data_IF_908776998437
#
_entry.id   IF_908776998437
#
_cell.length_a   1.000
_cell.length_b   1.000
_cell.length_c   1.000
_cell.angle_alpha   90.00
_cell.angle_beta   90.00
_cell.angle_gamma   90.00
#
_symmetry.space_group_name_H-M   'P 1'
#
loop_
_entity.id
_entity.type
_entity.pdbx_description
1 polymer ?
#
# COMPACT_ATOMS: atom_id res chain seq x y z
N UNK A 1 9.29 -72.37 39.22
CA UNK A 1 9.69 -70.55 38.25
C UNK A 1 9.93 -69.87 39.77
N UNK A 2 11.27 -69.61 39.11
CA UNK A 2 12.38 -68.72 39.52
C UNK A 2 13.06 -68.06 38.69
N UNK A 3 12.81 -66.65 39.23
CA UNK A 3 12.94 -65.44 38.33
C UNK A 3 14.83 -65.12 38.59
N UNK A 4 15.40 -65.14 37.60
CA UNK A 4 16.55 -64.79 37.88
C UNK A 4 17.00 -63.44 36.98
N UNK A 5 17.25 -62.09 37.89
CA UNK A 5 17.48 -60.56 37.22
C UNK A 5 18.42 -60.97 35.86
N UNK A 6 18.29 -60.08 34.99
CA UNK A 6 19.30 -59.70 34.27
C UNK A 6 19.78 -58.27 34.53
N UNK A 7 20.69 -58.31 35.48
CA UNK A 7 21.65 -57.53 35.59
C UNK A 7 22.02 -55.90 34.58
N UNK A 8 21.50 -55.10 34.63
CA UNK A 8 22.29 -53.79 33.44
C UNK A 8 23.34 -53.78 33.15
N UNK A 9 24.10 -54.25 32.21
CA UNK A 9 25.35 -53.43 31.90
C UNK A 9 26.53 -52.51 32.56
N UNK A 10 27.87 -53.14 33.44
CA UNK A 10 27.44 -52.12 34.79
C UNK A 10 28.59 -50.68 33.56
N UNK A 11 29.16 -51.42 32.24
CA UNK A 11 29.67 -50.11 31.73
C UNK A 11 29.08 -49.15 31.28
N UNK A 12 27.38 -49.58 30.67
CA UNK A 12 26.26 -48.19 30.45
C UNK A 12 26.39 -47.48 31.55
N UNK A 13 26.01 -47.72 32.70
CA UNK A 13 26.20 -47.04 34.03
C UNK A 13 26.99 -46.37 34.12
N UNK A 14 28.13 -46.54 33.84
CA UNK A 14 29.44 -46.00 34.72
C UNK A 14 30.08 -44.75 33.08
N UNK A 15 29.42 -45.32 31.82
CA UNK A 15 29.31 -44.12 30.72
C UNK A 15 28.11 -42.99 30.92
N UNK A 16 26.72 -43.47 31.36
CA UNK A 16 25.75 -42.47 32.08
C UNK A 16 26.56 -41.57 32.87
N UNK A 17 26.93 -41.92 34.08
CA UNK A 17 27.51 -41.32 35.33
C UNK A 17 28.89 -40.65 34.67
N UNK A 18 29.71 -41.26 33.96
CA UNK A 18 30.62 -39.99 33.58
C UNK A 18 30.03 -38.87 32.36
N UNK A 19 28.84 -38.89 31.63
CA UNK A 19 28.61 -38.16 31.19
C UNK A 19 27.75 -37.03 32.02
N UNK A 20 26.75 -37.58 32.94
CA UNK A 20 26.41 -36.62 33.58
C UNK A 20 27.09 -35.77 34.89
N UNK A 21 28.18 -36.06 35.14
CA UNK A 21 28.96 -35.41 35.62
C UNK A 21 29.94 -34.38 34.69
N UNK A 22 30.21 -34.48 33.28
CA UNK A 22 30.49 -34.02 32.47
C UNK A 22 29.26 -32.92 32.53
N UNK A 23 28.25 -33.03 32.18
CA UNK A 23 26.91 -32.22 32.05
C UNK A 23 26.94 -30.77 33.37
N UNK A 24 27.03 -31.16 34.13
CA UNK A 24 26.95 -30.32 36.03
C UNK A 24 28.52 -29.59 35.49
N UNK A 25 29.33 -30.10 35.80
CA UNK A 25 30.39 -28.94 35.14
C UNK A 25 30.32 -28.22 34.39
N UNK A 26 29.68 -28.38 33.02
CA UNK A 26 29.49 -27.30 32.13
C UNK A 26 28.31 -26.26 32.57
N UNK A 27 27.49 -26.88 33.41
CA UNK A 27 26.59 -26.21 34.04
C UNK A 27 27.05 -25.37 35.00
N UNK A 28 27.77 -25.55 35.82
CA UNK A 28 28.77 -24.69 37.01
C UNK A 28 29.44 -23.79 36.17
N UNK A 29 30.40 -24.16 35.43
CA UNK A 29 31.30 -23.25 34.95
C UNK A 29 30.04 -21.72 33.58
N UNK A 30 29.16 -22.30 33.21
CA UNK A 30 28.11 -21.47 32.68
C UNK A 30 27.84 -20.15 33.72
N UNK A 31 27.75 -21.14 35.18
CA UNK A 31 26.56 -20.14 35.94
C UNK A 31 27.85 -19.45 36.96
N UNK A 32 29.53 -19.49 36.63
CA UNK A 32 30.20 -18.55 37.36
C UNK A 32 30.56 -17.45 36.25
N UNK A 33 30.17 -18.21 34.83
CA UNK A 33 30.06 -17.41 33.88
C UNK A 33 29.45 -16.08 33.72
N UNK A 34 28.40 -16.28 34.44
CA UNK A 34 26.69 -15.40 34.53
C UNK A 34 27.08 -14.96 35.97
N UNK A 35 27.80 -14.91 36.75
CA UNK A 35 27.77 -14.50 37.84
C UNK A 35 27.98 -12.97 38.41
N UNK A 36 28.58 -12.39 37.14
CA UNK A 36 28.82 -10.92 37.25
C UNK A 36 27.68 -10.09 36.53
N UNK A 37 27.02 -10.67 36.19
CA UNK A 37 25.86 -9.98 35.56
C UNK A 37 24.63 -9.25 36.64
N UNK A 38 24.84 -7.92 37.40
CA UNK A 38 24.12 -7.03 37.78
C UNK A 38 22.52 -7.69 36.95
N UNK A 39 21.80 -8.26 37.60
CA UNK A 39 20.09 -8.23 37.02
C UNK A 39 19.49 -6.65 36.87
N UNK A 40 19.22 -5.95 36.29
CA UNK A 40 18.66 -4.69 35.76
C UNK A 40 17.48 -5.50 36.10
N UNK A 41 16.13 -4.27 36.15
CA UNK A 41 14.87 -4.27 37.22
C UNK A 41 14.14 -4.95 35.60
N UNK A 42 12.75 -5.54 36.19
CA UNK A 42 12.28 -6.36 34.99
C UNK A 42 11.87 -5.32 33.73
N UNK A 43 12.18 -5.28 32.56
CA UNK A 43 11.66 -5.16 31.36
C UNK A 43 10.68 -4.68 31.14
N UNK A 44 9.80 -3.71 30.91
CA UNK A 44 8.25 -3.98 30.36
C UNK A 44 8.23 -4.66 28.96
N UNK A 45 7.54 -6.07 29.01
CA UNK A 45 7.61 -6.68 27.72
C UNK A 45 6.95 -6.19 26.93
N UNK A 46 8.10 -5.89 25.98
CA UNK A 46 7.94 -4.84 24.74
C UNK A 46 6.80 -5.45 23.83
N UNK A 47 5.20 -5.30 23.44
CA UNK A 47 4.12 -5.66 22.65
C UNK A 47 4.90 -6.29 21.35
N UNK A 48 4.83 -7.49 21.03
CA UNK A 48 5.53 -8.27 20.14
C UNK A 48 6.11 -7.55 18.70
N UNK A 49 7.13 -7.97 18.35
CA UNK A 49 7.71 -7.16 17.42
C UNK A 49 6.70 -7.23 15.76
N UNK A 50 6.09 -6.53 15.86
CA UNK A 50 5.21 -6.77 14.60
C UNK A 50 6.39 -6.49 13.24
N UNK A 51 6.27 -7.54 12.31
CA UNK A 51 7.29 -7.22 11.29
C UNK A 51 7.14 -5.84 10.82
N UNK A 52 8.70 -5.06 10.99
CA UNK A 52 8.51 -3.41 10.73
C UNK A 52 8.17 -3.71 9.54
N UNK A 53 7.61 -3.08 9.18
CA UNK A 53 6.94 -2.43 7.59
C UNK A 53 8.17 -1.97 7.13
N UNK A 54 8.95 -2.88 5.85
CA UNK A 54 9.66 -1.86 5.47
C UNK A 54 9.06 -0.90 4.70
N UNK A 55 9.41 0.59 5.13
CA UNK A 55 9.26 2.02 4.95
C UNK A 55 10.66 2.12 3.82
N UNK A 56 9.85 2.28 2.69
CA UNK A 56 10.42 2.43 1.31
C UNK A 56 11.18 4.16 2.01
N UNK A 57 11.54 5.04 2.42
CA UNK A 57 11.83 5.90 2.77
C UNK A 57 12.03 6.96 1.34
N UNK A 58 11.67 6.77 0.53
CA UNK A 58 11.89 7.75 -0.80
C UNK A 58 12.07 9.31 -0.60
N UNK A 59 12.66 9.74 -0.61
CA UNK A 59 13.21 11.05 -0.69
C UNK A 59 13.27 11.81 -2.18
N UNK A 60 12.49 12.72 -2.35
CA UNK A 60 12.60 13.21 -3.79
C UNK A 60 14.19 14.04 -3.59
N UNK A 61 14.87 14.19 -4.58
CA UNK A 61 16.16 15.08 -4.97
C UNK A 61 16.00 16.54 -4.59
N UNK A 62 16.98 17.41 -4.65
CA UNK A 62 16.57 18.91 -4.36
C UNK A 62 16.03 19.45 -5.28
N UNK A 63 17.02 19.36 -6.33
CA UNK A 63 16.43 19.20 -8.03
C UNK A 63 15.12 19.25 -8.10
N UNK A 64 14.59 17.58 -7.97
CA UNK A 64 12.96 17.63 -8.19
C UNK A 64 12.08 18.08 -7.38
N UNK A 65 12.62 18.83 -6.17
CA UNK A 65 11.68 19.56 -5.33
C UNK A 65 11.35 20.97 -5.85
N UNK A 66 12.65 21.49 -6.44
CA UNK A 66 12.60 22.63 -7.49
C UNK A 66 11.85 22.40 -8.32
N UNK A 67 12.12 22.18 -9.09
CA UNK A 67 11.27 21.80 -10.34
C UNK A 67 9.78 21.14 -9.92
N UNK A 68 9.46 20.62 -9.29
CA UNK A 68 8.41 19.98 -8.77
C UNK A 68 7.98 20.62 -7.24
N UNK A 69 7.42 21.62 -6.77
CA UNK A 69 7.13 22.04 -5.25
C UNK A 69 6.04 21.44 -4.65
N UNK A 70 5.06 20.92 -5.47
CA UNK A 70 3.95 19.78 -5.12
C UNK A 70 4.74 18.58 -4.19
N UNK A 71 5.77 18.28 -4.53
CA UNK A 71 6.13 17.10 -3.40
C UNK A 71 6.78 17.34 -2.75
N UNK A 72 6.47 18.71 -1.72
CA UNK A 72 6.81 18.89 -0.31
C UNK A 72 5.12 18.84 0.47
N UNK A 73 3.80 19.55 -0.54
CA UNK A 73 2.72 19.24 -0.21
C UNK A 73 1.84 17.74 0.31
N UNK A 74 1.12 17.84 1.66
CA UNK A 74 0.97 16.64 2.42
C UNK A 74 -0.22 16.29 1.67
N UNK A 75 0.22 14.75 0.92
CA UNK A 75 -0.65 14.16 0.11
C UNK A 75 -2.38 13.82 0.57
N UNK A 76 -2.87 14.06 1.67
CA UNK A 76 -4.18 13.77 2.29
C UNK A 76 -4.76 15.09 2.74
N UNK A 77 -4.33 16.15 2.42
CA UNK A 77 -4.92 17.55 2.95
C UNK A 77 -4.79 18.79 2.14
N UNK A 78 -4.36 18.56 0.93
CA UNK A 78 -3.80 19.55 -0.03
C UNK A 78 -5.41 19.55 -0.86
N UNK A 79 -6.13 20.84 -1.32
CA UNK A 79 -7.25 20.48 -1.95
C UNK A 79 -7.11 21.87 -3.03
N UNK A 80 -7.57 21.82 -4.34
CA UNK A 80 -7.60 22.76 -5.19
C UNK A 80 -8.26 23.40 -5.31
N UNK A 81 -8.88 25.03 -5.19
CA UNK A 81 -9.96 25.64 -5.62
C UNK A 81 -10.82 25.07 -7.08
N UNK A 82 -11.50 25.32 -7.28
CA UNK A 82 -12.68 24.81 -8.73
C UNK A 82 -11.78 25.92 -9.36
N UNK A 83 -11.50 26.88 -9.68
CA UNK A 83 -10.80 27.56 -10.58
C UNK A 83 -9.23 27.62 -10.59
N UNK A 84 -8.63 26.98 -9.83
CA UNK A 84 -7.17 26.54 -10.28
C UNK A 84 -7.26 25.12 -10.59
N UNK A 85 -8.33 24.23 -10.34
CA UNK A 85 -8.58 23.19 -11.04
C UNK A 85 -8.75 22.73 -12.71
N UNK A 86 -9.67 24.02 -12.84
CA UNK A 86 -9.54 24.27 -14.12
C UNK A 86 -8.62 25.06 -15.08
N UNK A 87 -7.66 25.29 -14.71
CA UNK A 87 -6.75 26.20 -15.19
C UNK A 87 -5.18 24.99 -14.90
N UNK A 88 -5.55 23.86 -14.21
CA UNK A 88 -4.28 22.56 -14.65
C UNK A 88 -4.75 22.01 -15.31
N UNK A 89 -6.21 21.54 -15.68
CA UNK A 89 -6.83 20.99 -17.04
C UNK A 89 -6.76 20.91 -18.27
N UNK A 90 -6.96 22.42 -18.45
CA UNK A 90 -7.15 23.33 -19.33
C UNK A 90 -5.62 24.10 -19.57
N UNK A 91 -5.02 23.58 -18.96
CA UNK A 91 -3.62 24.13 -19.57
C UNK A 91 -2.35 23.49 -20.44
N UNK A 92 -2.83 22.46 -20.63
CA UNK A 92 -2.86 21.23 -22.12
C UNK A 92 -3.47 21.33 -23.45
N UNK A 93 -2.48 21.96 -24.71
CA UNK A 93 -3.60 22.61 -25.71
C UNK A 93 -4.26 21.36 -26.23
N UNK A 94 -3.66 20.09 -26.68
CA UNK A 94 -4.75 19.58 -26.70
C UNK A 94 -5.77 18.81 -26.30
N UNK A 95 -6.13 19.31 -24.90
CA UNK A 95 -7.21 18.72 -23.88
C UNK A 95 -8.15 20.04 -23.76
N UNK A 96 -7.32 21.52 -23.57
CA UNK A 96 -8.16 22.77 -23.42
C UNK A 96 -9.65 22.67 -24.20
N UNK A 97 -9.96 23.03 -23.19
CA UNK A 97 -11.88 22.95 -23.41
C UNK A 97 -12.53 21.71 -24.07
N UNK A 98 -11.58 20.59 -23.82
CA UNK A 98 -12.62 19.06 -23.93
C UNK A 98 -13.45 19.13 -22.54
N UNK A 99 -14.61 19.04 -23.43
CA UNK A 99 -15.83 18.46 -22.06
C UNK A 99 -16.04 17.14 -22.06
N UNK A 100 -14.93 16.64 -20.84
CA UNK A 100 -14.81 15.49 -20.25
C UNK A 100 -16.12 15.48 -19.21
N UNK A 101 -17.25 14.47 -20.17
CA UNK A 101 -18.50 14.33 -19.31
C UNK A 101 -18.49 12.43 -19.26
N UNK A 102 -18.04 12.74 -17.77
CA UNK A 102 -18.14 11.63 -17.32
C UNK A 102 -20.14 10.91 -17.41
N UNK A 103 -20.33 10.44 -17.62
CA UNK A 103 -21.78 9.75 -18.00
C UNK A 103 -22.73 9.88 -16.57
N UNK A 104 -23.53 10.69 -17.08
CA UNK A 104 -24.83 11.27 -16.30
C UNK A 104 -25.82 9.61 -15.38
N UNK A 105 -25.96 9.61 -14.73
CA UNK A 105 -27.05 8.93 -13.54
C UNK A 105 -28.40 8.21 -15.09
N UNK A 106 -28.49 7.16 -14.80
CA UNK A 106 -30.13 6.60 -15.90
C UNK A 106 -30.94 8.06 -15.01
N UNK A 107 -32.24 8.66 -16.03
CA UNK A 107 -32.64 9.67 -15.67
C UNK A 107 -33.48 8.77 -14.76
N UNK A 108 -34.09 7.65 -14.54
CA UNK A 108 -34.84 7.16 -14.11
C UNK A 108 -34.43 7.23 -12.52
N UNK A 109 -33.30 6.81 -12.11
CA UNK A 109 -32.53 6.92 -10.86
C UNK A 109 -32.41 8.57 -10.34
N UNK A 110 -31.86 9.37 -11.28
CA UNK A 110 -31.31 10.50 -11.13
C UNK A 110 -32.95 11.35 -10.30
N UNK A 111 -34.14 11.06 -11.01
CA UNK A 111 -35.61 11.45 -10.67
C UNK A 111 -36.00 10.79 -9.02
N UNK A 112 -35.11 9.47 -8.95
CA UNK A 112 -35.44 8.69 -8.03
C UNK A 112 -34.29 8.96 -6.43
N UNK A 113 -33.65 9.62 -7.26
CA UNK A 113 -32.63 9.81 -5.62
C UNK A 113 -32.70 10.74 -4.72
N UNK A 114 -32.54 10.47 -3.49
CA UNK A 114 -32.88 11.10 -2.09
C UNK A 114 -31.51 11.95 -2.27
N UNK A 115 -31.85 12.95 -1.41
CA UNK A 115 -30.51 14.54 -1.05
C UNK A 115 -29.30 13.92 -1.28
N UNK A 116 -29.26 12.71 -0.59
CA UNK A 116 -28.29 12.09 -0.07
C UNK A 116 -26.87 11.61 -1.28
N UNK A 117 -27.89 10.76 -1.79
CA UNK A 117 -27.84 10.06 -3.13
C UNK A 117 -27.51 10.72 -4.20
N UNK A 118 -27.83 11.91 -4.33
CA UNK A 118 -27.78 12.73 -5.13
C UNK A 118 -26.59 13.25 -4.87
N UNK A 119 -26.32 13.93 -3.95
CA UNK A 119 -24.85 14.53 -3.28
C UNK A 119 -24.09 12.85 -3.40
N UNK A 120 -23.57 12.33 -3.41
CA UNK A 120 -22.89 11.42 -3.43
C UNK A 120 -22.74 10.58 -4.71
N UNK A 121 -23.78 11.07 -5.51
CA UNK A 121 -23.41 10.94 -7.24
C UNK A 121 -22.53 11.70 -7.94
N UNK A 122 -23.04 13.25 -6.71
CA UNK A 122 -22.18 14.44 -7.52
C UNK A 122 -21.09 14.48 -7.32
N UNK A 123 -20.26 14.08 -5.73
CA UNK A 123 -19.10 13.58 -5.30
C UNK A 123 -18.18 12.51 -6.27
N UNK A 124 -18.98 11.27 -6.72
CA UNK A 124 -18.26 10.47 -7.28
C UNK A 124 -17.94 10.83 -8.87
N UNK A 125 -18.86 11.61 -9.24
CA UNK A 125 -19.39 12.08 -10.74
C UNK A 125 -17.84 13.02 -10.37
N UNK A 126 -17.35 13.70 -9.65
CA UNK A 126 -16.27 15.06 -9.51
C UNK A 126 -14.79 14.23 -9.67
N UNK A 127 -14.89 12.77 -8.66
CA UNK A 127 -13.70 11.95 -8.58
C UNK A 127 -13.42 11.69 -10.29
N UNK A 128 -14.20 11.05 -10.38
CA UNK A 128 -14.49 10.76 -12.44
C UNK A 128 -14.13 11.79 -13.31
N UNK A 129 -14.37 12.82 -12.81
CA UNK A 129 -14.14 14.45 -13.53
C UNK A 129 -12.80 14.37 -13.35
N UNK A 130 -11.91 14.69 -12.26
CA UNK A 130 -10.59 14.92 -11.43
C UNK A 130 -9.60 13.94 -12.31
N UNK A 131 -9.82 12.64 -12.17
CA UNK A 131 -9.03 11.53 -12.01
C UNK A 131 -8.84 11.25 -13.52
N UNK A 132 -9.69 12.07 -14.27
CA UNK A 132 -9.58 11.56 -16.08
C UNK A 132 -8.73 13.19 -16.50
N UNK A 133 -8.77 14.13 -15.78
CA UNK A 133 -7.86 14.74 -15.99
C UNK A 133 -6.57 14.82 -16.22
N UNK A 134 -5.93 13.70 -15.50
CA UNK A 134 -4.50 13.15 -15.76
C UNK A 134 -4.28 12.16 -16.64
N UNK A 135 -4.90 11.77 -17.33
CA UNK A 135 -4.73 10.84 -18.50
C UNK A 135 -3.97 11.20 -19.61
N UNK A 136 -4.46 12.81 -19.85
CA UNK A 136 -4.05 13.56 -20.99
C UNK A 136 -2.58 14.35 -20.90
N UNK A 137 -2.45 14.73 -19.84
CA UNK A 137 -0.79 15.38 -19.19
C UNK A 137 -0.06 14.08 -19.42
N UNK A 138 -0.52 12.79 -19.12
CA UNK A 138 0.45 11.83 -19.37
C UNK A 138 0.96 11.07 -20.24
N UNK A 139 -0.55 11.28 -21.36
CA UNK A 139 -0.02 11.01 -22.56
C UNK A 139 0.64 11.74 -23.70
N UNK A 140 0.91 13.15 -23.10
CA UNK A 140 1.30 14.03 -24.14
C UNK A 140 2.63 14.06 -23.45
N UNK A 141 3.08 13.71 -21.72
CA UNK A 141 4.15 13.63 -21.21
C UNK A 141 5.06 12.29 -21.59
N UNK A 142 4.44 11.18 -21.98
CA UNK A 142 4.87 9.78 -22.96
C UNK A 142 5.03 10.11 -23.92
N UNK A 143 4.74 11.14 -25.35
CA UNK A 143 5.37 11.61 -26.14
C UNK A 143 6.37 12.20 -26.11
N UNK A 144 6.24 13.01 -24.95
CA UNK A 144 7.70 14.09 -25.23
C UNK A 144 8.89 13.13 -24.92
N UNK A 145 8.69 12.10 -24.04
CA UNK A 145 9.34 11.29 -23.18
C UNK A 145 9.90 10.24 -24.67
N UNK A 146 9.36 9.81 -25.68
CA UNK A 146 9.67 8.77 -26.56
C UNK A 146 10.57 9.57 -27.76
N UNK A 147 10.59 10.82 -27.59
CA UNK A 147 11.01 11.70 -28.37
C UNK A 147 13.00 12.00 -28.17
N UNK A 148 13.08 12.08 -26.65
CA UNK A 148 14.21 12.15 -25.84
C UNK A 148 14.96 11.30 -25.06
N UNK A 149 14.20 10.01 -24.91
CA UNK A 149 14.73 8.84 -24.71
C UNK A 149 15.28 8.36 -25.07
N UNK A 150 16.94 7.85 -24.53
CA UNK A 150 17.79 6.18 -25.24
C UNK A 150 16.58 5.58 -25.39
N UNK A 151 17.10 4.37 -26.51
CA UNK A 151 16.42 3.49 -26.29
C UNK A 151 16.40 2.05 -25.03
N UNK A 152 17.27 2.11 -24.44
CA UNK A 152 17.61 1.22 -23.36
C UNK A 152 16.87 1.88 -21.99
N UNK A 153 16.51 3.12 -21.98
CA UNK A 153 15.92 3.70 -21.33
C UNK A 153 13.73 3.43 -21.34
N UNK A 154 13.46 3.32 -22.60
CA UNK A 154 12.09 3.30 -23.12
C UNK A 154 11.36 2.54 -22.14
N UNK A 155 12.18 0.97 -22.09
CA UNK A 155 11.15 -0.01 -21.62
C UNK A 155 10.79 0.26 -20.66
N UNK A 156 11.23 0.59 -19.79
CA UNK A 156 11.51 0.58 -17.91
C UNK A 156 10.65 2.13 -17.97
N UNK A 157 10.51 3.12 -18.28
CA UNK A 157 10.22 4.49 -18.15
C UNK A 157 8.72 4.40 -18.65
N UNK A 158 8.32 3.71 -20.07
CA UNK A 158 6.85 3.38 -20.98
C UNK A 158 6.16 2.37 -19.69
N UNK A 159 6.74 1.43 -19.53
CA UNK A 159 5.79 0.31 -18.35
C UNK A 159 5.67 1.20 -17.00
N UNK A 160 6.52 1.85 -16.43
CA UNK A 160 5.93 3.05 -14.95
C UNK A 160 5.08 3.90 -15.60
N UNK A 161 4.72 4.14 -17.03
CA UNK A 161 3.53 5.39 -17.66
C UNK A 161 1.95 4.21 -17.69
N UNK A 162 2.89 3.28 -18.45
CA UNK A 162 1.45 2.16 -18.42
C UNK A 162 0.85 2.04 -16.98
N UNK A 163 1.56 1.55 -16.71
CA UNK A 163 1.19 1.40 -15.02
C UNK A 163 0.32 2.01 -14.28
N UNK A 164 0.94 3.75 -14.19
CA UNK A 164 0.05 4.56 -13.71
C UNK A 164 -1.24 4.82 -14.64
N UNK A 165 -1.08 5.08 -15.67
CA UNK A 165 -2.42 4.55 -16.36
C UNK A 165 -3.28 3.96 -16.24
N UNK A 166 -3.18 2.56 -16.30
CA UNK A 166 -3.75 1.73 -15.52
C UNK A 166 -4.30 1.70 -14.33
N UNK A 167 -3.70 2.22 -13.26
CA UNK A 167 -4.34 2.37 -11.97
C UNK A 167 -5.62 3.81 -11.84
N UNK A 168 -5.19 4.73 -12.72
CA UNK A 168 -6.01 5.66 -12.69
C UNK A 168 -7.01 4.97 -13.36
N UNK A 169 -7.31 3.90 -15.00
CA UNK A 169 -8.41 3.48 -15.44
C UNK A 169 -9.06 2.50 -15.16
N UNK A 170 -8.44 1.71 -13.78
CA UNK A 170 -9.44 0.39 -12.95
C UNK A 170 -9.94 1.64 -11.62
N UNK A 171 -9.17 2.35 -11.37
CA UNK A 171 -10.09 4.01 -10.37
C UNK A 171 -11.28 4.11 -11.05
N UNK A 172 -11.47 4.92 -12.11
CA UNK A 172 -12.28 5.36 -12.96
C UNK A 172 -13.59 4.16 -13.19
N UNK A 173 -13.10 3.10 -13.36
CA UNK A 173 -13.65 1.64 -13.49
C UNK A 173 -14.73 1.41 -12.46
N UNK A 174 -13.97 1.48 -10.95
CA UNK A 174 -14.47 1.52 -9.84
C UNK A 174 -15.36 2.17 -9.41
N UNK A 175 -15.34 3.71 -9.55
CA UNK A 175 -15.94 4.95 -9.59
C UNK A 175 -17.12 4.73 -10.00
N UNK A 176 -17.28 4.41 -11.08
CA UNK A 176 -18.24 4.00 -12.25
C UNK A 176 -19.25 3.23 -11.99
N UNK A 177 -18.92 2.06 -11.47
CA UNK A 177 -19.07 1.00 -10.77
C UNK A 177 -20.33 1.61 -9.51
N UNK A 178 -19.50 2.16 -8.55
CA UNK A 178 -20.41 2.50 -7.57
C UNK A 178 -21.59 3.38 -8.13
N UNK A 179 -21.32 4.11 -9.13
CA UNK A 179 -22.54 5.20 -9.15
C UNK A 179 -23.47 4.56 -10.36
N UNK A 180 -23.30 3.28 -10.88
CA UNK A 180 -23.92 2.40 -11.69
C UNK A 180 -24.79 1.55 -10.70
N UNK A 181 -24.21 1.63 -9.21
CA UNK A 181 -24.51 0.05 -8.62
C UNK A 181 -26.13 0.82 -7.32
N UNK A 182 -25.30 2.56 -7.13
CA UNK A 182 -26.34 4.02 -6.60
C UNK A 182 -27.63 3.92 -6.97
N UNK A 183 -27.58 3.70 -8.35
CA UNK A 183 -28.43 4.10 -9.29
C UNK A 183 -29.31 2.97 -9.54
N UNK A 184 -28.90 1.52 -9.61
CA UNK A 184 -29.48 0.55 -9.62
C UNK A 184 -30.06 0.17 -8.29
N UNK A 185 -29.65 0.32 -7.20
CA UNK A 185 -30.94 0.01 -5.90
C UNK A 185 -31.57 1.10 -5.70
N UNK A 186 -31.51 2.51 -6.37
CA UNK A 186 -32.54 3.47 -6.04
C UNK A 186 -33.52 2.96 -6.92
N UNK A 187 -33.31 2.35 -8.51
CA UNK A 187 -34.26 1.92 -9.18
C UNK A 187 -35.20 0.60 -8.68
N UNK A 188 -34.16 -0.05 -8.35
CA UNK A 188 -35.00 -1.46 -7.73
C UNK A 188 -34.53 -1.75 -6.42
N UNK A 189 -34.73 -1.61 -5.24
CA UNK A 189 -34.13 -2.08 -3.75
C UNK A 189 -33.77 -3.01 -3.26
N UNK A 190 -34.26 -4.06 -4.59
CA UNK A 190 -34.53 -6.07 -4.51
C UNK A 190 -33.37 -5.77 -4.38
N UNK A 191 -32.45 -5.26 -5.47
CA UNK A 191 -30.92 -5.62 -5.68
C UNK A 191 -29.86 -5.04 -4.75
N UNK A 192 -29.59 -6.25 -3.85
CA UNK A 192 -28.57 -5.69 -2.94
C UNK A 192 -26.82 -5.93 -3.46
#
# INVERSE_FOLDING_TARGET
>A
MSDQPMTPDTTQIQQLVEQVARQQQLLEDLYQAHADTVVPPPVPQVPHDLPVRLSFDWSPSPTLVQLMPTLEQATFTSTLAAEERIQVIDRYPPICGFNYKAPAPVPEAARLFSKRQAADDASLHTFQYTLSAVLRPLDVLGHMLLLILQPDQIDHIFAMLNDIRTLILHTEGTINQARNQLALRTVNPSIR
#
